data_IF_704629047686
#
_entry.id   IF_704629047686
#
_cell.length_a   1.000
_cell.length_b   1.000
_cell.length_c   1.000
_cell.angle_alpha   90.00
_cell.angle_beta   90.00
_cell.angle_gamma   90.00
#
_symmetry.space_group_name_H-M   'P 1'
#
loop_
_entity.id
_entity.type
_entity.pdbx_description
1 polymer ?
#
# COMPACT_ATOMS: atom_id res chain seq x y z
N UNK A 1 -7.56 59.12 -47.15
CA UNK A 1 -7.21 57.28 -46.28
C UNK A 1 -8.05 57.07 -45.68
N UNK A 2 -9.11 56.66 -45.10
CA UNK A 2 -9.81 56.14 -43.97
C UNK A 2 -9.09 54.95 -43.87
N UNK A 3 -8.55 54.22 -42.47
CA UNK A 3 -8.13 52.96 -41.98
C UNK A 3 -9.19 52.59 -41.13
N UNK A 4 -9.98 51.38 -42.27
CA UNK A 4 -11.01 50.65 -41.23
C UNK A 4 -9.96 49.40 -40.46
N UNK A 5 -9.57 49.54 -39.24
CA UNK A 5 -9.29 48.71 -38.08
C UNK A 5 -10.05 47.06 -38.38
N UNK A 6 -9.77 46.08 -38.59
CA UNK A 6 -11.03 44.78 -38.64
C UNK A 6 -10.47 44.68 -36.99
N UNK A 7 -11.14 44.46 -36.02
CA UNK A 7 -10.45 43.68 -34.87
C UNK A 7 -11.28 42.37 -35.08
N UNK A 8 -10.36 41.49 -35.05
CA UNK A 8 -10.47 39.61 -34.69
C UNK A 8 -11.05 39.21 -33.80
N UNK A 9 -12.23 39.03 -33.43
CA UNK A 9 -12.36 38.54 -32.27
C UNK A 9 -11.76 36.60 -32.32
N UNK A 10 -11.31 36.41 -31.24
CA UNK A 10 -10.63 35.29 -31.10
C UNK A 10 -11.55 34.72 -30.22
N UNK A 11 -12.24 33.83 -30.57
CA UNK A 11 -13.45 32.97 -29.77
C UNK A 11 -12.18 31.73 -29.13
N UNK A 12 -12.14 31.77 -27.40
CA UNK A 12 -11.32 30.84 -27.16
C UNK A 12 -12.70 29.98 -27.43
N UNK A 13 -12.22 28.39 -28.05
CA UNK A 13 -13.19 27.57 -27.73
C UNK A 13 -12.29 26.82 -26.10
N UNK A 14 -13.26 26.64 -25.67
CA UNK A 14 -12.79 26.23 -23.97
C UNK A 14 -13.63 24.41 -24.68
N UNK A 15 -12.22 23.92 -24.37
CA UNK A 15 -12.55 22.21 -24.72
C UNK A 15 -12.94 21.52 -23.02
N UNK A 16 -14.58 20.79 -23.26
CA UNK A 16 -14.64 20.12 -21.91
C UNK A 16 -13.39 19.57 -21.83
N UNK A 17 -13.12 19.76 -20.14
CA UNK A 17 -12.13 19.31 -19.21
C UNK A 17 -13.18 17.99 -19.31
N UNK A 18 -11.82 16.65 -19.42
CA UNK A 18 -12.63 15.58 -19.42
C UNK A 18 -12.21 15.40 -17.67
N UNK A 19 -13.40 15.46 -17.25
CA UNK A 19 -13.59 15.11 -15.33
C UNK A 19 -12.78 13.42 -15.11
N UNK A 20 -11.24 13.73 -14.73
CA UNK A 20 -10.85 12.67 -14.60
C UNK A 20 -11.69 12.24 -13.12
N UNK A 21 -12.50 10.73 -13.47
CA UNK A 21 -12.92 10.02 -12.73
C UNK A 21 -13.00 10.20 -11.30
N UNK A 22 -13.74 10.57 -10.21
CA UNK A 22 -13.33 11.14 -9.10
C UNK A 22 -12.64 10.12 -8.43
N UNK A 23 -11.12 9.50 -7.79
CA UNK A 23 -10.92 8.56 -7.16
C UNK A 23 -11.96 7.97 -5.92
N UNK A 24 -12.05 6.84 -5.48
CA UNK A 24 -13.13 6.45 -4.81
C UNK A 24 -12.31 6.51 -3.62
N UNK A 25 -13.29 6.90 -2.08
CA UNK A 25 -12.78 6.97 -0.84
C UNK A 25 -13.11 5.84 0.18
N UNK A 26 -12.61 5.23 0.36
CA UNK A 26 -12.87 3.75 1.36
C UNK A 26 -12.79 4.88 2.63
N UNK A 27 -13.42 4.12 3.34
CA UNK A 27 -13.75 4.12 4.79
C UNK A 27 -12.83 3.20 5.23
N UNK A 28 -12.63 2.32 4.78
CA UNK A 28 -10.83 1.72 5.71
C UNK A 28 -10.08 0.88 4.20
N UNK A 29 -9.08 1.46 4.75
CA UNK A 29 -8.34 0.64 3.82
C UNK A 29 -6.74 -0.27 4.61
N UNK A 30 -6.93 -1.72 4.04
CA UNK A 30 -5.82 -2.58 4.91
C UNK A 30 -4.84 -2.97 3.83
N UNK A 31 -3.70 -2.32 4.60
CA UNK A 31 -2.49 -2.96 3.77
C UNK A 31 -1.56 -3.98 3.77
N UNK A 32 -1.44 -4.54 2.89
CA UNK A 32 -0.85 -6.00 3.66
C UNK A 32 0.66 -6.28 3.09
N UNK A 33 1.23 -6.56 3.37
CA UNK A 33 2.57 -6.67 2.71
C UNK A 33 3.78 -7.81 2.95
N UNK A 34 3.90 -8.43 2.03
CA UNK A 34 4.46 -9.89 2.10
C UNK A 34 5.70 -9.78 1.45
N UNK A 35 7.01 -10.87 1.77
CA UNK A 35 8.23 -10.40 1.35
C UNK A 35 8.84 -11.37 0.07
N UNK A 36 10.21 -11.03 -0.36
CA UNK A 36 11.17 -11.63 -0.93
C UNK A 36 10.60 -12.35 -2.11
N UNK A 37 9.09 -12.41 -2.82
CA UNK A 37 8.96 -13.43 -3.85
C UNK A 37 8.75 -12.40 -5.01
N UNK A 38 9.25 -13.15 -6.53
CA UNK A 38 8.89 -12.15 -7.62
C UNK A 38 7.78 -12.78 -8.20
N UNK A 39 7.23 -11.68 -8.82
CA UNK A 39 5.62 -12.01 -9.60
C UNK A 39 5.47 -13.24 -9.98
N UNK A 40 6.68 -13.91 -10.83
CA UNK A 40 6.78 -15.30 -11.78
C UNK A 40 6.49 -16.25 -10.43
N UNK A 41 6.97 -16.11 -9.52
CA UNK A 41 6.98 -17.16 -8.38
C UNK A 41 5.77 -17.43 -7.68
N UNK A 42 4.78 -16.46 -7.69
CA UNK A 42 3.48 -15.94 -6.92
C UNK A 42 2.48 -16.33 -7.86
N UNK A 43 2.44 -16.14 -8.86
CA UNK A 43 1.35 -16.33 -10.30
C UNK A 43 1.59 -16.83 -11.37
N UNK A 44 2.85 -17.40 -11.28
CA UNK A 44 2.59 -18.65 -12.32
C UNK A 44 3.05 -20.29 -11.43
N UNK A 45 2.97 -20.12 -10.20
CA UNK A 45 2.89 -21.44 -9.70
C UNK A 45 1.73 -21.95 -10.53
N UNK A 46 1.69 -23.40 -10.14
CA UNK A 46 1.10 -25.08 -10.62
C UNK A 46 -0.31 -24.55 -9.74
N UNK A 47 -0.31 -23.69 -8.28
CA UNK A 47 -1.05 -23.86 -7.65
C UNK A 47 -2.34 -22.73 -7.80
N UNK A 48 -2.68 -22.20 -8.96
CA UNK A 48 -3.73 -21.49 -9.14
C UNK A 48 -5.18 -21.61 -8.24
N UNK A 49 -5.36 -22.49 -7.10
CA UNK A 49 -6.41 -22.47 -6.49
C UNK A 49 -6.27 -21.79 -4.89
N UNK A 50 -5.33 -21.10 -4.54
CA UNK A 50 -4.42 -20.89 -3.36
C UNK A 50 -5.36 -19.21 -3.38
N UNK A 51 -5.33 -18.92 -2.11
CA UNK A 51 -5.96 -17.65 -1.77
C UNK A 51 -5.76 -16.74 -2.01
N UNK A 52 -4.29 -16.22 -2.22
CA UNK A 52 -4.09 -15.04 -3.18
C UNK A 52 -4.32 -15.65 -4.76
N UNK A 53 -4.14 -16.28 -5.34
CA UNK A 53 -4.92 -16.22 -6.72
C UNK A 53 -6.36 -16.37 -6.90
N UNK A 54 -7.06 -16.64 -5.71
CA UNK A 54 -8.37 -16.05 -5.35
C UNK A 54 -8.44 -14.42 -5.35
N UNK A 55 -7.65 -13.89 -4.72
CA UNK A 55 -7.52 -12.40 -4.49
C UNK A 55 -7.71 -11.88 -5.83
N UNK A 56 -6.89 -12.44 -6.70
CA UNK A 56 -6.40 -11.80 -7.87
C UNK A 56 -7.41 -11.79 -8.83
N UNK A 57 -7.98 -13.42 -8.79
CA UNK A 57 -9.82 -13.10 -9.34
C UNK A 57 -10.97 -12.07 -9.51
N UNK A 58 -10.57 -12.09 -7.45
CA UNK A 58 -11.96 -11.09 -7.24
C UNK A 58 -11.71 -9.84 -7.09
N UNK A 59 -10.16 -9.37 -7.43
CA UNK A 59 -10.09 -7.63 -7.53
C UNK A 59 -8.91 -7.68 -8.68
N UNK A 60 -8.46 -6.56 -8.48
CA UNK A 60 -7.43 -5.93 -10.28
C UNK A 60 -5.66 -6.51 -9.19
N UNK A 61 -5.64 -7.71 -10.26
CA UNK A 61 -3.76 -7.51 -10.42
C UNK A 61 -3.09 -6.93 -11.00
N UNK A 62 -2.00 -6.24 -10.80
CA UNK A 62 -1.05 -5.74 -11.69
C UNK A 62 -0.33 -5.87 -11.90
N UNK A 63 -0.31 -6.04 -13.10
CA UNK A 63 0.88 -7.18 -13.80
C UNK A 63 2.95 -6.53 -14.36
N UNK A 64 2.34 -5.64 -13.80
CA UNK A 64 3.94 -4.50 -14.04
C UNK A 64 3.89 -3.61 -12.88
N UNK A 65 4.07 -4.52 -11.65
CA UNK A 65 4.21 -3.87 -10.14
C UNK A 65 5.35 -4.38 -10.03
N UNK A 66 6.29 -2.79 -9.20
CA UNK A 66 7.89 -3.62 -8.79
C UNK A 66 7.72 -2.52 -7.44
N UNK A 67 8.64 -3.34 -6.99
CA UNK A 67 9.38 -2.54 -5.39
C UNK A 67 10.69 -1.91 -5.80
N UNK A 68 10.88 -0.94 -5.43
CA UNK A 68 12.11 0.33 -5.08
C UNK A 68 13.68 -0.14 -5.56
N UNK A 69 13.68 -0.68 -4.86
CA UNK A 69 14.99 -1.29 -4.31
C UNK A 69 15.67 -2.10 -3.67
N UNK A 70 16.36 -2.94 -3.13
CA UNK A 70 17.16 -3.64 -2.52
C UNK A 70 17.45 -3.24 -1.27
N UNK A 71 18.03 -3.45 0.03
CA UNK A 71 17.12 -4.63 0.07
C UNK A 71 15.18 -4.26 1.18
N UNK A 72 15.00 -5.70 1.71
CA UNK A 72 13.50 -5.21 2.23
C UNK A 72 13.21 -3.93 2.79
N UNK A 73 14.09 -3.58 3.98
CA UNK A 73 13.83 -2.25 4.72
C UNK A 73 13.54 -0.79 3.84
N UNK A 74 14.17 -0.88 3.07
CA UNK A 74 13.96 0.40 2.07
C UNK A 74 12.60 0.54 1.52
N UNK A 75 11.74 -0.50 1.09
CA UNK A 75 11.02 -0.63 0.14
C UNK A 75 9.60 -0.58 1.51
N UNK A 76 9.79 -0.75 2.66
CA UNK A 76 8.76 -0.51 3.36
C UNK A 76 9.14 1.12 3.67
N UNK A 77 10.30 1.81 4.42
CA UNK A 77 10.16 3.15 4.49
C UNK A 77 9.72 3.70 2.67
N UNK A 78 10.27 3.05 1.44
CA UNK A 78 9.78 4.26 0.41
C UNK A 78 7.73 3.92 0.52
N UNK A 79 7.33 2.79 0.88
CA UNK A 79 6.08 3.09 0.91
C UNK A 79 5.07 3.79 2.11
N UNK A 80 5.80 4.06 3.04
CA UNK A 80 5.50 4.31 4.13
C UNK A 80 5.65 6.45 4.45
N UNK A 81 6.85 6.71 3.48
CA UNK A 81 7.62 7.82 3.89
C UNK A 81 7.08 8.64 2.48
N UNK A 82 7.56 7.72 1.22
CA UNK A 82 8.21 8.37 -0.03
C UNK A 82 9.54 8.31 -0.36
N UNK A 83 10.20 8.10 0.87
CA UNK A 83 11.83 7.86 0.25
C UNK A 83 12.46 6.46 1.42
N UNK A 84 13.32 6.15 0.53
CA UNK A 84 14.46 5.09 1.63
C UNK A 84 15.13 5.84 2.97
N UNK A 85 15.19 6.73 2.86
CA UNK A 85 15.48 7.36 3.99
C UNK A 85 17.03 7.10 3.75
N UNK A 86 17.70 7.02 2.58
CA UNK A 86 18.83 7.10 2.20
C UNK A 86 19.72 5.40 3.14
N UNK A 87 18.45 4.59 3.63
CA UNK A 87 19.29 3.50 4.01
C UNK A 87 19.11 2.29 2.71
N UNK A 88 20.08 1.83 2.80
CA UNK A 88 20.79 1.22 1.83
C UNK A 88 21.09 -0.34 2.11
N UNK A 89 20.57 -1.23 3.45
CA UNK A 89 20.94 -2.31 4.18
C UNK A 89 19.68 -2.89 5.19
N UNK A 90 19.40 -3.93 5.52
CA UNK A 90 18.42 -4.20 7.27
C UNK A 90 19.72 -3.77 7.52
N UNK A 91 18.87 -2.62 8.53
CA UNK A 91 19.79 -2.09 9.90
C UNK A 91 18.87 -1.63 10.78
N UNK A 92 19.17 -1.59 12.01
CA UNK A 92 18.09 -1.20 13.35
C UNK A 92 19.04 -0.94 14.30
N UNK A 93 18.37 0.28 15.43
CA UNK A 93 17.27 1.06 14.94
C UNK A 93 17.52 2.10 14.10
N UNK A 94 16.65 2.65 13.88
CA UNK A 94 16.55 3.90 12.70
C UNK A 94 15.29 5.16 13.60
N UNK A 95 15.63 6.43 13.34
CA UNK A 95 14.86 7.08 13.84
C UNK A 95 14.51 8.32 12.79
N UNK A 96 13.34 8.76 12.28
CA UNK A 96 13.39 9.33 11.41
C UNK A 96 12.08 10.71 12.36
N UNK A 97 11.87 12.02 11.48
CA UNK A 97 11.13 12.93 11.72
C UNK A 97 10.22 13.36 10.70
N UNK A 98 10.48 13.34 9.61
CA UNK A 98 10.19 13.75 8.64
C UNK A 98 8.56 12.99 8.21
N UNK A 99 7.97 14.13 6.87
CA UNK A 99 6.47 13.44 7.24
C UNK A 99 6.29 11.98 6.54
N UNK A 100 5.24 11.22 6.41
CA UNK A 100 4.85 9.70 6.59
C UNK A 100 3.19 10.01 5.95
N UNK A 101 2.85 8.60 5.62
CA UNK A 101 1.46 8.38 5.55
C UNK A 101 0.65 8.76 6.57
N UNK A 102 1.15 8.23 7.66
CA UNK A 102 0.30 8.15 8.74
C UNK A 102 -0.08 9.59 9.62
N UNK A 103 1.27 10.60 9.45
CA UNK A 103 1.32 11.90 9.91
C UNK A 103 0.61 12.38 8.92
N UNK A 104 0.26 12.53 7.70
CA UNK A 104 -0.82 12.82 6.74
C UNK A 104 -1.93 12.77 7.11
N UNK A 105 -2.07 11.14 6.95
CA UNK A 105 -3.54 10.76 7.65
C UNK A 105 -4.29 11.81 8.74
N UNK A 106 -2.88 11.94 9.82
CA UNK A 106 -3.84 12.68 11.38
C UNK A 106 -3.83 14.09 10.90
N UNK A 107 -3.10 15.03 10.40
CA UNK A 107 -3.09 16.11 9.85
C UNK A 107 -4.10 16.45 8.58
N UNK A 108 -4.92 15.14 8.03
CA UNK A 108 -5.83 15.74 7.55
C UNK A 108 -7.00 14.81 7.92
N UNK A 109 -7.29 15.01 9.23
CA UNK A 109 -8.48 14.52 9.92
C UNK A 109 -8.79 13.00 9.89
N UNK A 110 -7.62 11.94 9.55
CA UNK A 110 -7.93 10.85 9.19
C UNK A 110 -7.39 9.76 10.32
N UNK A 111 -7.33 8.49 10.52
CA UNK A 111 -6.95 8.14 11.54
C UNK A 111 -5.67 6.65 10.42
N UNK A 112 -4.53 5.92 11.77
CA UNK A 112 -4.01 5.43 10.82
C UNK A 112 -3.69 4.37 12.14
N UNK A 113 -2.73 3.00 12.03
CA UNK A 113 -2.35 2.34 12.43
C UNK A 113 -1.79 1.34 11.83
N UNK A 114 -0.62 0.61 12.13
CA UNK A 114 0.23 -0.76 12.19
C UNK A 114 0.23 -1.42 12.97
N UNK A 115 -0.33 -3.13 11.93
CA UNK A 115 -0.38 -4.58 12.98
C UNK A 115 0.30 -5.47 12.64
N UNK A 116 1.44 -5.48 13.69
CA UNK A 116 2.82 -6.17 13.24
C UNK A 116 2.39 -7.92 13.66
N UNK A 117 2.14 -8.91 13.13
CA UNK A 117 2.23 -10.57 13.77
C UNK A 117 3.69 -10.55 14.53
N UNK A 118 3.77 -10.90 15.68
CA UNK A 118 4.78 -11.10 16.55
C UNK A 118 5.28 -10.39 17.39
N UNK A 119 4.82 -8.96 17.34
CA UNK A 119 5.32 -7.83 17.66
C UNK A 119 4.88 -8.07 19.52
N UNK A 120 5.70 -8.30 20.33
CA UNK A 120 5.71 -8.20 21.63
C UNK A 120 4.46 -7.27 22.93
N UNK A 121 4.79 -6.18 22.36
CA UNK A 121 3.69 -5.08 23.03
C UNK A 121 3.60 -4.17 21.88
N UNK A 122 2.15 -3.15 21.79
CA UNK A 122 1.88 -2.31 21.33
C UNK A 122 2.87 -0.87 21.90
N UNK A 123 3.96 -0.43 20.56
CA UNK A 123 4.86 0.42 20.73
C UNK A 123 5.99 -0.26 21.43
N UNK A 124 6.08 -1.30 21.03
CA UNK A 124 7.53 -1.92 21.29
C UNK A 124 8.60 -1.57 19.91
N UNK A 125 9.80 -1.71 20.45
CA UNK A 125 10.76 -1.30 19.41
C UNK A 125 12.02 -1.89 19.17
N UNK A 126 11.77 -2.96 20.22
CA UNK A 126 13.07 -4.27 19.66
C UNK A 126 13.19 -4.33 17.98
N UNK A 127 14.56 -4.75 17.51
CA UNK A 127 14.63 -4.82 16.00
C UNK A 127 14.52 -5.75 16.24
N UNK A 128 13.97 -7.44 16.67
CA UNK A 128 13.22 -8.61 16.47
C UNK A 128 13.07 -9.09 17.98
N UNK A 129 11.89 -9.89 17.65
CA UNK A 129 11.02 -10.83 19.17
C UNK A 129 10.63 -12.31 18.14
N UNK A 130 11.06 -12.87 18.55
CA UNK A 130 10.27 -14.60 17.74
C UNK A 130 10.90 -14.40 15.94
N UNK A 131 9.91 -14.62 15.34
CA UNK A 131 10.02 -14.03 14.28
C UNK A 131 9.63 -12.39 13.32
N UNK A 132 9.10 -11.75 14.54
CA UNK A 132 8.92 -10.53 14.04
C UNK A 132 10.62 -9.91 13.45
N UNK A 133 10.38 -8.99 12.64
CA UNK A 133 11.88 -7.85 12.84
C UNK A 133 10.93 -6.68 12.06
N UNK A 134 11.58 -5.96 13.16
CA UNK A 134 10.94 -3.88 13.08
C UNK A 134 11.68 -3.68 11.37
N UNK A 135 11.94 -4.15 10.85
CA UNK A 135 12.97 -3.63 9.54
C UNK A 135 11.55 -3.72 8.46
N UNK A 136 10.15 -4.69 8.93
CA UNK A 136 9.43 -4.93 7.77
C UNK A 136 8.24 -3.85 8.89
N UNK A 137 8.67 -2.87 9.87
CA UNK A 137 7.76 -2.05 10.44
C UNK A 137 8.01 -1.09 10.91
N UNK A 138 7.66 -0.04 9.50
CA UNK A 138 8.19 1.58 9.43
C UNK A 138 7.56 2.54 10.40
N UNK A 139 6.55 1.82 10.73
CA UNK A 139 6.16 2.95 11.84
C UNK A 139 6.89 3.45 13.25
N UNK A 140 7.22 2.10 13.62
CA UNK A 140 8.82 1.99 14.44
C UNK A 140 9.76 3.29 14.57
N UNK A 141 9.77 3.60 13.05
CA UNK A 141 11.37 4.49 12.79
C UNK A 141 9.93 5.68 13.27
N UNK A 142 9.43 5.95 13.21
CA UNK A 142 8.71 7.80 13.37
C UNK A 142 8.00 8.18 14.79
N UNK A 143 8.20 6.73 15.58
CA UNK A 143 7.79 6.52 16.94
C UNK A 143 7.51 7.42 18.05
N UNK A 144 7.42 8.21 18.80
CA UNK A 144 8.16 9.55 19.91
C UNK A 144 9.32 10.85 18.98
N UNK A 145 8.82 10.77 17.76
CA UNK A 145 9.50 11.50 17.22
C UNK A 145 8.46 12.52 16.55
N UNK A 146 7.54 11.22 15.40
CA UNK A 146 6.78 12.30 14.54
C UNK A 146 5.43 11.31 15.09
N UNK A 147 5.42 10.21 14.93
CA UNK A 147 4.53 9.09 15.21
C UNK A 147 4.10 9.09 17.09
N UNK A 148 2.67 9.06 17.55
CA UNK A 148 2.52 8.45 18.95
C UNK A 148 3.11 6.86 19.24
N UNK A 149 3.34 6.56 19.89
CA UNK A 149 3.18 5.34 20.16
C UNK A 149 1.97 4.15 19.91
N UNK A 150 0.74 4.54 20.57
CA UNK A 150 -0.26 3.55 19.83
C UNK A 150 -0.59 3.40 18.72
N UNK A 151 0.23 3.87 17.68
CA UNK A 151 0.18 3.13 16.37
C UNK A 151 0.24 2.03 16.21
N UNK A 152 1.68 1.76 17.06
CA UNK A 152 2.41 0.54 16.62
C UNK A 152 2.00 -0.31 17.43
N UNK A 153 1.14 -1.33 17.09
CA UNK A 153 0.42 -2.27 17.47
C UNK A 153 0.54 -3.84 17.26
N UNK A 154 -0.16 -4.42 17.99
CA UNK A 154 0.42 -6.28 17.80
C UNK A 154 -0.95 -6.73 16.76
N UNK A 155 -0.72 -7.74 15.65
CA UNK A 155 -1.40 -8.10 15.06
C UNK A 155 -2.88 -8.66 16.02
N UNK A 156 -2.23 -9.44 17.11
CA UNK A 156 -3.54 -9.46 18.14
C UNK A 156 -4.72 -8.84 18.78
N UNK A 157 -4.34 -7.34 18.25
CA UNK A 157 -5.02 -6.28 18.45
C UNK A 157 -5.70 -6.19 17.17
N UNK A 158 -5.86 -6.92 16.08
CA UNK A 158 -6.60 -5.97 15.02
C UNK A 158 -7.62 -6.70 15.65
N UNK A 159 -8.49 -5.67 14.71
CA UNK A 159 -10.34 -5.63 15.83
C UNK A 159 -10.86 -6.91 14.03
N UNK A 160 -11.71 -7.76 15.58
CA UNK A 160 -12.60 -8.61 14.97
C UNK A 160 -14.23 -7.26 14.07
N UNK A 161 -14.40 -6.74 14.86
CA UNK A 161 -15.26 -6.10 14.46
C UNK A 161 -14.52 -4.73 13.66
N UNK A 162 -14.47 -4.84 11.70
CA UNK A 162 -13.68 -4.04 11.01
C UNK A 162 -14.56 -2.45 10.55
N UNK A 163 -15.37 -2.13 11.37
CA UNK A 163 -16.15 -0.92 11.18
C UNK A 163 -15.48 0.25 12.44
N UNK A 164 -14.29 -0.63 13.56
CA UNK A 164 -13.43 -0.16 14.14
C UNK A 164 -12.06 0.24 13.98
N UNK A 165 -11.64 -0.29 12.53
CA UNK A 165 -10.41 0.00 11.76
C UNK A 165 -10.24 1.34 11.97
N UNK A 166 -9.02 1.90 11.69
CA UNK A 166 -8.43 3.18 11.45
C UNK A 166 -8.67 3.73 9.63
N UNK A 167 -8.82 4.67 9.28
CA UNK A 167 -8.97 4.96 7.89
C UNK A 167 -7.91 4.23 7.01
N UNK A 168 -6.50 4.37 7.26
CA UNK A 168 -5.96 3.20 6.78
C UNK A 168 -4.51 2.42 7.86
N UNK A 169 -5.15 1.22 7.59
CA UNK A 169 -4.01 -0.03 8.41
C UNK A 169 -3.19 -0.60 7.05
N UNK A 170 -1.98 -0.87 8.52
CA UNK A 170 -1.05 -1.34 7.51
C UNK A 170 -1.38 -2.91 8.88
N UNK A 171 -1.31 -3.88 8.20
CA UNK A 171 -0.67 -5.46 8.24
C UNK A 171 0.80 -6.12 7.86
N UNK A 172 1.33 -6.45 8.79
CA UNK A 172 2.84 -7.06 8.44
C UNK A 172 2.65 -8.56 9.01
N UNK A 173 2.48 -9.58 8.18
CA UNK A 173 2.97 -10.78 9.01
C UNK A 173 4.63 -10.92 9.16
N UNK A 174 4.18 -11.78 10.44
CA UNK A 174 6.29 -12.30 11.09
C UNK A 174 7.15 -12.98 9.55
N UNK A 175 8.02 -13.21 10.22
CA UNK A 175 8.80 -13.70 8.94
C UNK A 175 8.32 -15.20 8.22
N UNK A 176 7.59 -15.71 9.65
CA UNK A 176 6.89 -16.95 9.21
C UNK A 176 5.81 -17.55 8.25
N UNK A 177 5.43 -15.96 8.45
CA UNK A 177 3.85 -16.26 7.35
C UNK A 177 3.96 -14.82 6.05
N UNK A 178 4.83 -14.47 5.96
CA UNK A 178 5.32 -13.26 5.02
C UNK A 178 5.87 -14.02 3.64
N UNK A 179 5.71 -15.21 4.07
CA UNK A 179 6.89 -15.66 2.81
C UNK A 179 8.88 -15.49 2.79
N UNK A 180 9.40 -14.93 3.80
CA UNK A 180 10.70 -14.75 4.47
C UNK A 180 11.47 -15.59 4.18
N UNK A 181 10.97 -16.32 5.73
CA UNK A 181 11.67 -17.53 6.17
C UNK A 181 10.56 -19.04 6.39
N UNK A 182 9.23 -17.97 5.92
CA UNK A 182 8.03 -19.29 5.65
C UNK A 182 7.93 -19.77 4.23
N UNK A 183 7.23 -20.51 4.02
CA UNK A 183 6.61 -20.94 2.88
C UNK A 183 5.23 -20.07 2.49
N UNK A 184 5.40 -20.32 0.61
CA UNK A 184 3.77 -20.06 0.11
C UNK A 184 2.82 -20.61 1.04
N UNK A 185 2.49 -21.87 1.08
CA UNK A 185 1.39 -22.37 1.70
C UNK A 185 0.74 -21.88 2.93
N UNK A 186 2.33 -21.55 3.56
CA UNK A 186 1.89 -20.82 5.42
C UNK A 186 1.52 -19.73 4.96
N UNK A 187 1.93 -18.73 3.97
CA UNK A 187 1.60 -17.22 3.97
C UNK A 187 0.40 -17.30 3.48
N UNK A 188 0.03 -18.12 2.29
CA UNK A 188 -1.43 -18.51 1.89
C UNK A 188 -2.30 -18.61 2.82
N UNK A 189 -2.10 -19.42 3.41
CA UNK A 189 -2.96 -20.08 4.47
C UNK A 189 -3.15 -18.82 5.51
N UNK A 190 -2.14 -18.00 6.07
CA UNK A 190 -1.87 -17.19 7.23
C UNK A 190 -2.83 -16.32 6.59
N UNK A 191 -2.83 -15.39 5.06
CA UNK A 191 -3.35 -15.18 4.62
C UNK A 191 -5.39 -15.22 4.26
N UNK A 192 -5.34 -16.44 4.22
CA UNK A 192 -6.83 -16.81 4.07
C UNK A 192 -7.60 -16.59 5.60
N UNK A 193 -6.91 -17.45 6.66
CA UNK A 193 -7.88 -17.75 7.89
C UNK A 193 -7.67 -15.82 8.26
N UNK A 194 -6.62 -15.17 8.31
CA UNK A 194 -6.98 -13.78 9.29
C UNK A 194 -7.01 -12.27 8.12
N UNK A 195 -7.26 -12.63 6.61
CA UNK A 195 -7.87 -11.33 5.91
C UNK A 195 -9.04 -11.94 4.89
N UNK A 196 -9.16 -13.11 4.84
CA UNK A 196 -10.93 -13.46 4.05
C UNK A 196 -11.63 -12.98 5.18
N UNK A 197 -11.65 -12.83 5.95
CA UNK A 197 -13.31 -12.21 6.94
C UNK A 197 -13.45 -10.67 6.80
N UNK A 198 -11.74 -9.78 6.59
CA UNK A 198 -11.62 -8.46 6.56
C UNK A 198 -12.05 -8.43 4.84
N UNK A 199 -11.94 -9.43 4.12
CA UNK A 199 -11.86 -8.63 2.57
C UNK A 199 -13.89 -9.29 2.02
N UNK A 200 -14.00 -9.99 2.69
CA UNK A 200 -15.72 -10.62 2.61
C UNK A 200 -16.05 -9.73 2.90
N UNK A 201 -16.14 -9.07 4.61
CA UNK A 201 -16.78 -7.52 5.12
C UNK A 201 -16.31 -6.04 4.44
N UNK A 202 -15.20 -5.91 3.58
CA UNK A 202 -14.71 -5.08 2.90
C UNK A 202 -15.78 -5.09 1.48
N UNK A 203 -15.95 -5.94 0.88
CA UNK A 203 -16.73 -6.09 -0.18
C UNK A 203 -18.15 -6.17 -0.09
N UNK A 204 -18.52 -5.62 0.70
CA UNK A 204 -20.12 -5.44 1.49
C UNK A 204 -19.81 -3.65 2.24
N UNK A 205 -18.66 -3.33 2.07
CA UNK A 205 -18.83 -1.81 2.90
C UNK A 205 -17.84 -1.48 1.90
N UNK A 206 -18.02 -0.20 1.86
CA UNK A 206 -16.88 0.95 1.47
C UNK A 206 -15.73 0.75 1.70
N UNK A 207 -14.66 -0.57 1.47
CA UNK A 207 -13.57 -0.90 2.38
C UNK A 207 -12.79 -1.23 1.06
N UNK A 208 -11.62 -1.28 1.42
CA UNK A 208 -10.24 -1.94 0.37
C UNK A 208 -9.20 -2.66 0.48
N UNK A 209 -8.97 -3.30 0.36
CA UNK A 209 -7.52 -4.72 0.56
C UNK A 209 -6.39 -3.99 -0.50
N UNK A 210 -5.31 -3.87 -0.12
CA UNK A 210 -4.13 -3.93 -0.80
C UNK A 210 -3.51 -5.18 -0.16
N UNK A 211 -2.91 -5.96 -1.11
CA UNK A 211 -1.91 -6.95 -0.85
C UNK A 211 -0.85 -6.89 -2.16
N UNK A 212 0.68 -6.44 -1.06
CA UNK A 212 1.33 -6.57 -2.42
C UNK A 212 2.83 -6.59 -1.51
N UNK A 213 4.27 -6.96 -2.40
CA UNK A 213 5.07 -7.55 -1.55
C UNK A 213 6.12 -6.61 -1.77
N UNK A 214 6.91 -6.34 -0.87
CA UNK A 214 7.90 -5.66 -0.64
C UNK A 214 9.10 -5.65 -1.83
N UNK A 215 9.87 -6.54 -1.92
CA UNK A 215 10.76 -6.76 -3.10
C UNK A 215 10.54 -8.18 -3.63
N UNK A 216 11.00 -8.19 -4.77
CA UNK A 216 11.87 -9.92 -5.26
C UNK A 216 12.62 -10.66 -4.35
N UNK A 217 13.18 -11.59 -5.13
CA UNK A 217 14.56 -12.57 -4.65
C UNK A 217 15.76 -12.21 -5.72
N UNK A 218 16.18 -10.97 -5.86
CA UNK A 218 16.90 -10.57 -6.81
C UNK A 218 17.11 -11.14 -8.05
N UNK A 219 15.88 -11.27 -8.97
CA UNK A 219 15.85 -12.60 -9.45
C UNK A 219 14.99 -11.33 -11.04
N UNK A 220 13.79 -10.64 -10.81
CA UNK A 220 12.83 -10.46 -11.73
C UNK A 220 12.68 -9.16 -11.70
N UNK A 221 13.74 -7.94 -11.79
CA UNK A 221 14.45 -6.88 -11.62
C UNK A 221 13.04 -5.91 -11.07
N UNK A 222 12.91 -6.53 -9.77
CA UNK A 222 12.12 -6.31 -8.60
C UNK A 222 10.93 -6.19 -8.97
N UNK A 223 10.36 -7.23 -9.93
CA UNK A 223 8.79 -7.24 -10.21
C UNK A 223 8.19 -8.12 -9.51
N UNK A 224 7.07 -7.63 -8.67
CA UNK A 224 6.54 -7.80 -7.42
C UNK A 224 4.89 -8.19 -7.77
N UNK A 225 4.48 -8.62 -6.72
CA UNK A 225 2.43 -8.57 -7.34
C UNK A 225 1.93 -7.76 -6.43
N UNK A 226 0.63 -7.23 -7.23
CA UNK A 226 0.13 -6.37 -6.24
C UNK A 226 -1.27 -6.62 -6.52
N UNK A 227 -2.15 -6.46 -5.50
CA UNK A 227 -3.74 -7.07 -6.10
C UNK A 227 -4.23 -6.09 -4.70
N UNK A 228 -5.45 -6.02 -5.45
CA UNK A 228 -6.23 -4.64 -4.80
C UNK A 228 -7.69 -4.79 -5.03
N UNK A 229 -8.32 -5.23 -3.86
CA UNK A 229 -9.63 -6.22 -3.68
C UNK A 229 -10.50 -5.20 -3.02
N UNK A 230 -11.73 -4.54 -3.46
CA UNK A 230 -13.00 -3.79 -3.09
C UNK A 230 -13.79 -4.04 -3.79
N UNK A 231 -15.39 -3.16 -3.24
CA UNK A 231 -16.52 -3.17 -4.16
C UNK A 231 -16.39 -1.78 -5.19
N UNK A 232 -15.12 -0.89 -4.90
CA UNK A 232 -15.02 0.32 -5.99
C UNK A 232 -14.44 -0.54 -7.08
N UNK A 233 -13.50 -1.61 -7.01
CA UNK A 233 -12.38 -1.99 -7.80
C UNK A 233 -13.28 -2.68 -9.31
N UNK A 234 -12.89 -2.63 -10.54
CA UNK A 234 -13.00 -3.35 -11.15
C UNK A 234 -12.30 -4.75 -11.73
N UNK A 235 -12.49 -5.94 -11.02
CA UNK A 235 -12.02 -7.22 -11.28
C UNK A 235 -11.47 -7.28 -13.02
N UNK A 236 -10.30 -7.93 -12.37
CA UNK A 236 -9.10 -8.08 -13.96
C UNK A 236 -7.72 -7.76 -13.98
N UNK A 237 -7.00 -7.40 -14.93
CA UNK A 237 -6.05 -7.23 -14.97
C UNK A 237 -5.68 -5.99 -15.30
N UNK A 238 -3.84 -5.11 -14.68
CA UNK A 238 -3.88 -3.92 -14.97
C UNK A 238 -2.13 -3.67 -15.37
N UNK A 239 -2.16 -3.41 -16.92
CA UNK A 239 -0.87 -3.43 -17.21
C UNK A 239 -0.34 -1.93 -16.94
N UNK A 240 -0.69 -1.34 -16.02
CA UNK A 240 -0.16 -0.11 -15.61
C UNK A 240 1.15 -0.56 -14.58
N UNK A 241 2.09 0.41 -14.75
CA UNK A 241 3.59 0.30 -14.33
C UNK A 241 3.36 1.24 -12.72
N UNK A 242 3.47 0.27 -11.77
CA UNK A 242 3.56 1.21 -10.63
C UNK A 242 5.12 0.30 -9.42
N UNK A 243 4.63 0.88 -9.01
CA UNK A 243 5.77 0.73 -7.45
C UNK A 243 5.18 1.10 -6.32
N UNK A 244 6.12 1.25 -5.28
CA UNK A 244 5.69 1.38 -3.81
C UNK A 244 5.47 3.22 -3.79
N UNK A 245 5.68 3.49 -4.84
CA UNK A 245 5.55 5.19 -4.43
C UNK A 245 4.16 5.95 -5.62
N UNK A 246 3.93 4.55 -6.15
CA UNK A 246 2.60 4.69 -7.22
C UNK A 246 1.48 4.56 -5.47
N UNK A 247 1.61 3.44 -4.70
CA UNK A 247 0.73 3.02 -3.99
C UNK A 247 0.66 3.99 -3.26
N UNK A 248 1.41 4.54 -2.24
CA UNK A 248 1.82 5.77 -1.51
C UNK A 248 0.87 6.46 -2.40
N UNK A 249 1.11 7.66 -3.41
CA UNK A 249 0.57 8.31 -4.31
C UNK A 249 -1.16 7.76 -4.33
N UNK A 250 -1.50 6.98 -4.59
CA UNK A 250 -2.92 6.48 -4.93
C UNK A 250 -3.70 6.62 -3.41
N UNK A 251 -2.85 6.77 -2.19
CA UNK A 251 -3.29 6.31 -0.92
C UNK A 251 -3.62 7.73 -0.50
N UNK A 252 -2.47 8.78 -0.50
CA UNK A 252 -2.61 9.74 -0.74
C UNK A 252 -3.47 10.84 -1.10
N UNK A 253 -4.03 10.91 -3.27
CA UNK A 253 -4.88 11.12 -3.44
C UNK A 253 -6.39 10.89 -3.33
N UNK A 254 -6.28 9.46 -3.08
CA UNK A 254 -7.59 9.59 -2.34
C UNK A 254 -8.41 9.37 -1.15
N UNK A 255 -7.31 10.44 -0.21
CA UNK A 255 -7.99 10.83 0.83
C UNK A 255 -7.59 12.93 0.50
N UNK A 256 -7.36 13.02 -0.52
CA UNK A 256 -6.84 14.34 -1.02
C UNK A 256 -5.82 15.27 -0.06
N UNK A 257 -4.52 14.21 0.45
CA UNK A 257 -3.72 14.76 0.95
C UNK A 257 -2.31 14.87 -0.03
N UNK A 258 -1.42 16.29 0.00
CA UNK A 258 -0.62 16.44 -0.31
C UNK A 258 0.43 15.44 -0.53
N UNK A 259 1.13 15.11 -2.06
CA UNK A 259 2.23 14.54 -1.83
C UNK A 259 3.64 14.34 -1.50
N UNK A 260 4.47 13.87 -1.06
CA UNK A 260 5.72 14.28 -0.48
C UNK A 260 6.45 13.12 -0.91
N UNK A 261 7.81 13.38 -0.71
CA UNK A 261 8.56 12.34 -0.99
C UNK A 261 8.54 12.18 -2.68
N UNK A 262 9.09 10.84 -3.13
CA UNK A 262 9.23 10.49 -4.42
C UNK A 262 7.63 10.53 -4.81
N UNK A 263 6.62 9.84 -4.19
CA UNK A 263 5.48 10.29 -4.44
C UNK A 263 5.03 11.32 -5.20
N UNK A 264 5.49 12.72 -5.50
CA UNK A 264 5.09 13.63 -5.85
C UNK A 264 5.43 13.05 -7.15
N UNK A 265 6.49 12.73 -7.73
CA UNK A 265 6.74 12.14 -9.15
C UNK A 265 5.98 10.70 -9.41
N UNK A 266 5.53 10.67 -8.75
CA UNK A 266 4.50 8.93 -8.99
C UNK A 266 3.16 9.65 -9.11
N UNK A 267 2.01 8.85 -9.98
CA UNK A 267 0.67 9.32 -10.33
C UNK A 267 0.30 7.89 -9.56
N UNK A 268 -1.27 8.31 -9.17
CA UNK A 268 -2.03 7.66 -9.08
C UNK A 268 -2.29 6.20 -9.36
N UNK A 269 -2.78 5.20 -8.94
CA UNK A 269 -3.26 4.58 -10.25
C UNK A 269 -4.40 4.24 -10.41
N UNK A 270 -5.08 4.58 -11.67
CA UNK A 270 -5.85 5.09 -12.40
C UNK A 270 -6.76 3.75 -12.99
N UNK A 271 -8.05 4.25 -13.68
CA UNK A 271 -8.80 3.66 -14.37
C UNK A 271 -9.03 1.72 -13.79
N UNK A 272 -9.03 1.46 -12.99
CA UNK A 272 -9.40 0.43 -11.92
C UNK A 272 -10.12 0.72 -11.27
N UNK A 273 -10.83 1.44 -11.07
CA UNK A 273 -12.01 2.11 -9.90
C UNK A 273 -13.60 1.74 -11.03
N UNK A 274 -14.59 1.47 -10.73
CA UNK A 274 -15.59 1.57 -10.99
C UNK A 274 -15.91 2.97 -10.74
N UNK A 275 -16.98 3.61 -11.90
CA UNK A 275 -17.32 5.06 -11.74
C UNK A 275 -18.42 4.45 -11.02
N UNK A 276 -18.20 5.69 -9.89
CA UNK A 276 -19.27 6.46 -9.23
C UNK A 276 -20.88 6.50 -9.41
#
# INVERSE_FOLDING_TARGET
>A
MRHLSAIALLALMLAPSARAGELPRPDHVVVVIEENSGYSQIMNMRNSHSYIHALARRGVLFTQSYGVTHPSQPNYLALFSGSTQGVTRNSCPHTFDNDNLASSLLAGGFSFASYSESLPAAGDLSCSSGAYQRKHNPVANWQGARLPAGMNKRFSDFPQDFSRLPTVSFVIPDQDNDMHDGSFEAADDWLKRHLDPYVEWAMKHNSLLILTWDEDNFREDNHVVTILVGPMVKPGASPQRINHYNVLRTLLDIYGLPAFGASREAEAIKDIWKKR
#
